data_IF_586386548606
#
_entry.id   IF_586386548606
#
_cell.length_a   1.000
_cell.length_b   1.000
_cell.length_c   1.000
_cell.angle_alpha   90.00
_cell.angle_beta   90.00
_cell.angle_gamma   90.00
#
_symmetry.space_group_name_H-M   'P 1'
#
loop_
_entity.id
_entity.type
_entity.pdbx_description
1 polymer ?
#
# COMPACT_ATOMS: atom_id res chain seq x y z
N UNK A 1 -14.07 -3.18 14.54
CA UNK A 1 -12.56 -2.37 13.38
C UNK A 1 -12.12 -2.49 14.62
N UNK A 2 -10.79 -2.13 14.64
CA UNK A 2 -9.82 -1.45 15.81
C UNK A 2 -9.99 -0.17 16.06
N UNK A 3 -10.33 0.43 16.97
CA UNK A 3 -10.33 2.08 17.41
C UNK A 3 -8.94 2.69 17.22
N UNK A 4 -7.92 2.20 16.43
CA UNK A 4 -7.04 2.90 15.77
C UNK A 4 -7.02 3.04 14.26
N UNK A 5 -7.48 2.16 13.98
CA UNK A 5 -7.87 2.59 12.40
C UNK A 5 -8.77 1.60 11.65
N UNK A 6 -9.36 2.24 10.89
CA UNK A 6 -10.71 1.40 10.09
C UNK A 6 -9.95 0.11 9.63
N UNK A 7 -8.81 0.00 9.15
CA UNK A 7 -8.15 -0.68 8.04
C UNK A 7 -7.55 -2.04 9.19
N UNK A 8 -7.64 -1.56 10.30
CA UNK A 8 -6.47 -2.24 11.16
C UNK A 8 -7.84 -3.35 12.02
N UNK A 9 -6.78 -4.65 12.37
CA UNK A 9 -7.74 -5.49 13.19
C UNK A 9 -7.81 -5.24 14.46
N UNK A 10 -9.20 -5.55 15.25
CA UNK A 10 -9.26 -5.23 16.73
C UNK A 10 -8.52 -6.58 17.33
N UNK A 11 -7.96 -7.47 16.95
CA UNK A 11 -7.21 -8.29 17.45
C UNK A 11 -5.73 -8.42 17.84
N UNK A 12 -5.20 -6.93 17.04
CA UNK A 12 -3.59 -6.93 17.11
C UNK A 12 -3.38 -6.33 18.39
N UNK A 13 -2.40 -6.24 19.14
CA UNK A 13 -1.59 -5.58 19.65
C UNK A 13 -0.98 -4.30 19.43
N UNK A 14 -1.14 -2.87 20.02
CA UNK A 14 -1.05 -2.01 20.12
C UNK A 14 -0.08 -1.54 20.53
N UNK A 15 1.81 -1.38 20.01
CA UNK A 15 2.61 -0.26 21.48
C UNK A 15 2.08 0.99 20.52
N UNK A 16 2.33 1.92 21.76
CA UNK A 16 2.64 3.73 21.39
C UNK A 16 4.00 4.05 21.21
N UNK A 17 4.43 5.03 20.89
CA UNK A 17 5.56 5.44 21.38
C UNK A 17 5.17 6.82 22.43
N UNK A 18 6.23 6.72 23.11
CA UNK A 18 5.86 8.00 24.28
C UNK A 18 5.63 9.28 24.09
N UNK A 19 6.21 9.68 23.42
CA UNK A 19 6.36 11.29 23.04
C UNK A 19 5.24 11.71 21.79
N UNK A 20 5.65 10.80 20.88
CA UNK A 20 4.57 10.84 19.35
C UNK A 20 4.03 9.57 19.42
N UNK A 21 2.97 10.09 18.42
CA UNK A 21 1.88 9.69 18.01
C UNK A 21 2.55 8.25 16.68
N UNK A 22 3.24 7.40 16.95
CA UNK A 22 3.63 6.44 16.33
C UNK A 22 3.10 5.14 16.87
N UNK A 23 2.70 4.10 16.00
CA UNK A 23 2.11 3.43 16.44
C UNK A 23 3.45 1.89 15.91
N UNK A 24 3.53 0.85 16.85
CA UNK A 24 4.29 -0.68 16.34
C UNK A 24 2.87 -1.56 16.44
N UNK A 25 2.43 -1.81 15.14
CA UNK A 25 1.29 -3.04 15.11
C UNK A 25 1.10 -3.54 13.81
N UNK A 26 0.57 -4.56 13.56
CA UNK A 26 0.47 -5.50 12.40
C UNK A 26 -1.18 -5.25 11.99
N UNK A 27 -1.86 -6.24 10.70
CA UNK A 27 -3.13 -6.77 10.26
C UNK A 27 -3.56 -5.51 10.10
N UNK A 28 -2.97 -4.97 9.28
CA UNK A 28 -3.86 -4.28 8.18
C UNK A 28 -4.26 -4.65 6.85
N UNK A 29 -5.22 -4.29 6.18
CA UNK A 29 -5.43 -4.15 4.65
C UNK A 29 -5.00 -2.43 4.04
N UNK A 30 -4.51 -2.45 2.85
CA UNK A 30 -4.44 -1.00 2.48
C UNK A 30 -4.93 -1.16 1.23
N UNK A 31 -5.33 -0.04 0.59
CA UNK A 31 -6.02 0.17 -0.60
C UNK A 31 -5.27 1.01 -1.75
N UNK A 32 -5.54 1.06 -2.56
CA UNK A 32 -4.93 1.95 -4.41
C UNK A 32 -5.40 1.44 -5.08
N UNK A 33 -6.05 2.98 -6.01
CA UNK A 33 -6.74 2.55 -7.01
C UNK A 33 -5.81 3.61 -8.19
N UNK A 34 -5.44 3.12 -9.33
CA UNK A 34 -4.99 3.97 -10.39
C UNK A 34 -5.82 3.60 -11.41
N UNK A 35 -5.79 4.74 -12.34
CA UNK A 35 -6.28 4.63 -13.88
C UNK A 35 -5.69 3.87 -14.39
N UNK A 36 -6.45 3.20 -16.04
CA UNK A 36 -6.19 2.50 -16.21
C UNK A 36 -5.54 2.92 -18.07
N UNK A 37 -4.40 2.77 -18.55
CA UNK A 37 -4.50 2.89 -19.83
C UNK A 37 -3.76 2.46 -20.45
N UNK A 38 -3.05 1.88 -21.62
CA UNK A 38 -1.92 0.93 -22.04
C UNK A 38 -0.97 0.27 -21.25
N UNK A 39 -0.63 1.21 -20.30
CA UNK A 39 0.40 0.93 -19.31
C UNK A 39 0.13 -0.28 -18.49
N UNK A 40 -1.10 -1.04 -18.10
CA UNK A 40 -1.60 -2.16 -17.49
C UNK A 40 -1.12 -3.54 -18.12
N UNK A 41 -1.56 -3.02 -19.86
CA UNK A 41 -1.39 -4.50 -19.91
C UNK A 41 -0.50 -4.79 -20.31
N UNK A 42 -0.11 -6.48 -20.25
CA UNK A 42 1.78 -7.39 -20.86
C UNK A 42 2.37 -7.19 -19.36
N UNK A 43 1.95 -6.55 -18.19
CA UNK A 43 3.25 -6.16 -17.23
C UNK A 43 2.26 -7.35 -16.17
N UNK A 44 3.48 -7.82 -15.37
CA UNK A 44 2.71 -8.85 -14.38
C UNK A 44 2.52 -8.08 -13.50
N UNK A 45 1.61 -8.96 -12.29
CA UNK A 45 1.12 -7.95 -11.58
C UNK A 45 2.41 -7.58 -10.16
N UNK A 46 3.23 -8.56 -10.23
CA UNK A 46 4.71 -8.33 -9.62
C UNK A 46 5.23 -7.03 -10.00
N UNK A 47 5.46 -6.69 -11.47
CA UNK A 47 5.26 -5.58 -12.17
C UNK A 47 4.83 -4.33 -12.01
N UNK A 48 3.60 -4.50 -12.09
CA UNK A 48 2.84 -3.56 -11.48
C UNK A 48 2.36 -2.89 -10.22
N UNK A 49 2.69 -3.78 -9.18
CA UNK A 49 2.74 -3.85 -7.58
C UNK A 49 3.89 -3.27 -7.65
N UNK A 50 5.54 -3.09 -7.90
CA UNK A 50 6.52 -2.69 -7.57
C UNK A 50 6.40 -0.98 -8.17
N UNK A 51 5.45 -0.79 -9.55
CA UNK A 51 5.48 0.43 -9.72
C UNK A 51 4.94 1.35 -9.04
N UNK A 52 3.76 1.01 -8.08
CA UNK A 52 3.09 1.75 -6.89
C UNK A 52 3.95 2.44 -6.28
N UNK A 53 5.36 1.83 -6.29
CA UNK A 53 6.94 2.85 -5.16
C UNK A 53 7.39 3.87 -6.29
N UNK A 54 7.08 4.96 -6.39
CA UNK A 54 7.77 6.08 -7.05
C UNK A 54 9.06 6.36 -6.34
N UNK A 55 9.69 7.19 -7.29
CA UNK A 55 10.97 8.01 -7.52
C UNK A 55 10.10 8.93 -7.10
N UNK A 56 10.74 9.96 -6.49
CA UNK A 56 10.09 11.42 -5.99
C UNK A 56 9.94 12.55 -6.82
N UNK A 57 9.39 12.85 -7.52
CA UNK A 57 9.82 14.04 -8.82
C UNK A 57 9.97 15.33 -8.55
N UNK A 58 9.87 15.33 -7.23
CA UNK A 58 9.52 16.60 -6.45
C UNK A 58 8.16 17.72 -7.35
N UNK A 59 7.19 17.01 -7.12
CA UNK A 59 5.86 17.53 -8.05
C UNK A 59 4.48 17.03 -7.01
N UNK A 60 4.36 16.33 -6.21
CA UNK A 60 3.29 16.16 -5.22
C UNK A 60 3.55 16.44 -3.98
N UNK A 61 2.68 16.76 -3.41
CA UNK A 61 2.49 16.78 -1.98
C UNK A 61 3.39 16.39 -1.09
N UNK A 62 3.48 15.06 -1.20
CA UNK A 62 4.81 14.18 -0.13
C UNK A 62 5.98 14.24 -0.83
N UNK A 63 6.24 14.59 -2.09
CA UNK A 63 7.04 14.23 -2.59
C UNK A 63 7.97 15.52 -2.43
N UNK A 64 7.52 16.91 -2.12
CA UNK A 64 7.89 17.80 -1.27
C UNK A 64 8.83 17.81 -0.57
N UNK A 65 8.27 16.90 0.63
CA UNK A 65 8.66 16.49 2.06
C UNK A 65 9.35 15.85 2.37
N UNK A 66 9.54 14.51 1.29
CA UNK A 66 10.48 13.80 1.68
C UNK A 66 11.34 13.57 0.24
N UNK A 67 11.97 14.82 -0.14
CA UNK A 67 12.60 15.02 -1.56
C UNK A 67 13.63 13.51 -1.96
N UNK A 68 14.42 12.45 -1.16
CA UNK A 68 15.11 11.67 -1.31
C UNK A 68 14.41 10.23 -1.19
N UNK A 69 12.87 10.04 -0.66
CA UNK A 69 12.49 9.14 -0.29
C UNK A 69 11.94 8.32 -1.42
N UNK A 70 11.61 7.01 -2.02
CA UNK A 70 10.74 6.84 -2.91
C UNK A 70 9.38 6.09 -1.57
N UNK A 71 8.16 6.99 -2.84
CA UNK A 71 7.15 6.89 -2.05
C UNK A 71 6.35 6.00 -2.59
N UNK A 72 4.66 5.54 -1.40
CA UNK A 72 3.56 5.35 -2.34
C UNK A 72 2.55 5.64 -1.92
N UNK A 73 1.18 5.91 -2.35
CA UNK A 73 0.03 6.25 -1.61
C UNK A 73 -1.37 4.97 -1.89
N UNK A 74 -1.47 4.93 -0.70
CA UNK A 74 -2.22 4.09 -0.14
C UNK A 74 -3.48 4.56 0.86
N UNK A 75 -4.66 3.98 0.74
CA UNK A 75 -6.00 3.90 1.53
C UNK A 75 -6.14 2.93 2.31
N UNK A 76 -7.28 3.46 3.70
CA UNK A 76 -7.72 2.43 4.51
C UNK A 76 -9.00 1.56 3.49
N UNK A 77 -9.41 1.98 2.55
CA UNK A 77 -10.46 1.39 1.91
C UNK A 77 -10.79 1.66 0.77
N UNK A 78 -11.81 1.00 -0.45
CA UNK A 78 -11.59 0.82 -1.77
C UNK A 78 -12.29 2.27 -1.96
N UNK A 79 -13.10 2.49 -0.86
CA UNK A 79 -13.82 3.82 -1.66
C UNK A 79 -13.43 5.05 -1.30
N UNK A 80 -12.15 5.26 -0.37
CA UNK A 80 -11.71 6.04 -0.24
C UNK A 80 -10.36 6.09 -1.07
N UNK A 81 -9.94 5.26 -1.74
CA UNK A 81 -8.67 5.27 -3.12
C UNK A 81 -9.39 5.63 -4.16
N UNK A 82 -10.51 5.08 -4.03
CA UNK A 82 -11.88 6.29 -5.47
C UNK A 82 -12.02 7.12 -5.44
N UNK A 83 -12.35 7.94 -4.17
CA UNK A 83 -12.21 9.40 -4.16
C UNK A 83 -11.26 10.17 -4.35
N UNK A 84 -10.12 9.70 -4.18
CA UNK A 84 -8.64 10.34 -4.42
C UNK A 84 -8.63 10.22 -5.99
N UNK A 85 -8.73 9.39 -6.25
CA UNK A 85 -8.92 9.02 -8.25
C UNK A 85 -10.08 9.80 -8.68
N UNK A 86 -11.21 10.12 -8.02
CA UNK A 86 -12.31 10.80 -9.01
C UNK A 86 -11.80 12.77 -8.91
N UNK A 87 -10.99 12.47 -7.54
CA UNK A 87 -10.69 14.25 -7.13
C UNK A 87 -9.56 14.43 -8.03
N UNK A 88 -8.87 13.65 -8.54
CA UNK A 88 -7.73 14.33 -9.65
C UNK A 88 -8.44 14.19 -10.83
N UNK A 89 -9.73 14.08 -11.86
CA UNK A 89 -10.12 13.68 -12.62
C UNK A 89 -10.21 12.47 -13.31
N UNK A 90 -10.19 11.66 -12.46
CA UNK A 90 -9.55 9.76 -12.53
C UNK A 90 -11.17 9.72 -13.74
N UNK A 91 -11.00 8.43 -14.61
CA UNK A 91 -12.06 7.86 -15.41
C UNK A 91 -12.59 7.11 -14.45
N UNK A 92 -13.88 5.85 -15.43
CA UNK A 92 -14.30 5.06 -14.61
C UNK A 92 -13.56 3.32 -15.05
N UNK A 93 -11.94 3.36 -15.73
CA UNK A 93 -11.41 2.09 -15.69
C UNK A 93 -10.48 2.60 -15.00
N UNK A 94 -10.43 1.65 -14.04
CA UNK A 94 -9.08 2.04 -12.52
C UNK A 94 -8.98 0.56 -12.56
N UNK A 95 -7.50 0.39 -12.13
CA UNK A 95 -6.82 -1.31 -11.83
C UNK A 95 -7.13 -0.44 -9.49
N UNK A 96 -7.96 -1.93 -8.87
CA UNK A 96 -7.69 -1.55 -7.63
C UNK A 96 -6.32 -2.57 -6.77
N UNK A 97 -5.36 -2.35 -6.32
CA UNK A 97 -4.61 -3.21 -5.33
C UNK A 97 -5.15 -3.46 -4.13
N UNK A 98 -5.31 -4.00 -3.32
CA UNK A 98 -5.78 -4.72 -2.33
C UNK A 98 -4.21 -5.13 -1.63
N UNK A 99 -4.13 -4.34 -0.84
CA UNK A 99 -2.29 -5.07 -0.36
C UNK A 99 -2.77 -5.40 1.15
N UNK A 100 -1.97 -6.04 2.30
CA UNK A 100 -1.94 -6.05 3.29
C UNK A 100 -0.43 -6.36 4.04
N UNK A 101 -0.43 -6.23 5.08
CA UNK A 101 0.98 -6.35 6.03
C UNK A 101 1.54 -7.93 6.06
N UNK A 102 2.72 -8.38 5.41
CA UNK A 102 2.59 -9.55 4.95
C UNK A 102 3.03 -10.70 6.28
N UNK A 103 3.22 -9.70 7.09
CA UNK A 103 3.48 -10.36 8.78
C UNK A 103 2.80 -10.67 9.43
N UNK A 104 1.70 -10.17 8.86
CA UNK A 104 -0.13 -11.08 9.55
C UNK A 104 -0.45 -11.97 9.05
N UNK A 105 0.08 -12.67 7.41
CA UNK A 105 -0.01 -13.96 6.90
C UNK A 105 0.23 -15.11 7.98
N UNK A 106 -0.06 -15.83 8.55
CA UNK A 106 0.06 -17.45 8.63
C UNK A 106 1.31 -18.01 8.40
N UNK A 107 1.66 -18.35 6.51
CA UNK A 107 3.14 -17.96 6.12
C UNK A 107 3.53 -16.95 5.32
N UNK A 108 3.93 -16.29 6.40
CA UNK A 108 4.84 -15.05 4.95
C UNK A 108 6.21 -15.41 4.21
N UNK A 109 5.61 -14.23 3.12
CA UNK A 109 6.51 -14.74 1.73
C UNK A 109 7.73 -13.26 1.69
N UNK A 110 7.46 -12.26 2.53
CA UNK A 110 8.54 -11.32 2.19
C UNK A 110 9.45 -11.51 3.42
N UNK A 111 10.76 -11.25 3.56
CA UNK A 111 11.72 -11.04 4.13
C UNK A 111 11.79 -10.45 5.98
N UNK A 112 10.44 -9.51 5.62
CA UNK A 112 10.83 -8.22 6.96
C UNK A 112 10.03 -9.17 8.11
N UNK A 113 10.06 -9.45 9.19
CA UNK A 113 9.38 -9.69 9.99
C UNK A 113 8.89 -9.04 11.23
N UNK A 114 9.56 -7.28 11.16
CA UNK A 114 9.30 -6.64 11.85
C UNK A 114 7.60 -5.87 11.58
N UNK A 115 6.85 -5.37 12.72
CA UNK A 115 5.66 -4.89 12.92
C UNK A 115 5.22 -3.82 11.78
N UNK A 116 4.73 -2.45 11.06
CA UNK A 116 4.42 -1.99 11.09
C UNK A 116 4.89 -0.68 11.93
N UNK A 117 5.36 0.15 11.58
CA UNK A 117 5.53 1.69 12.56
C UNK A 117 4.82 2.79 11.67
N UNK A 118 3.93 2.88 11.89
CA UNK A 118 2.97 4.11 11.87
C UNK A 118 3.11 5.54 12.44
N UNK A 119 3.45 6.64 11.91
CA UNK A 119 3.23 7.63 12.26
C UNK A 119 1.79 8.50 11.82
N UNK A 120 0.98 8.77 13.08
CA UNK A 120 -0.72 8.92 12.68
C UNK A 120 -0.52 10.72 12.62
N UNK A 121 -0.46 11.20 11.87
CA UNK A 121 -0.54 12.07 11.74
C UNK A 121 -1.75 13.27 11.69
N UNK A 122 -2.95 12.44 11.79
CA UNK A 122 -3.86 12.53 12.43
C UNK A 122 -3.92 13.63 13.82
N UNK A 123 -3.40 12.79 14.88
CA UNK A 123 -2.90 13.20 15.71
C UNK A 123 -2.19 14.52 15.58
N UNK A 124 -1.89 15.25 14.79
CA UNK A 124 -0.96 16.30 14.54
C UNK A 124 -1.43 16.86 13.62
N UNK A 125 -2.19 17.14 13.43
CA UNK A 125 -3.04 17.61 12.13
C UNK A 125 -2.28 18.01 11.02
N UNK A 126 -1.46 16.52 10.62
CA UNK A 126 -0.45 16.88 9.17
C UNK A 126 -1.21 16.95 7.97
N UNK A 127 -2.06 16.78 7.59
CA UNK A 127 -3.08 17.21 6.82
C UNK A 127 -2.92 18.54 6.30
N UNK A 128 -2.93 19.86 6.89
CA UNK A 128 -2.42 21.12 7.06
C UNK A 128 -1.30 21.42 6.59
N UNK A 129 0.07 20.83 6.54
CA UNK A 129 1.14 20.79 6.80
C UNK A 129 0.88 20.51 5.42
N UNK A 130 0.65 19.29 4.73
CA UNK A 130 0.38 19.03 3.64
C UNK A 130 -0.38 20.00 2.39
N UNK A 131 -1.22 20.26 3.17
CA UNK A 131 -2.32 21.76 2.17
C UNK A 131 -1.01 22.87 1.80
N UNK A 132 -0.78 22.99 3.31
CA UNK A 132 0.36 24.10 3.13
C UNK A 132 1.27 24.22 1.87
N UNK A 133 1.82 23.14 1.54
CA UNK A 133 3.24 22.30 0.82
C UNK A 133 2.52 22.43 -0.77
N UNK A 134 0.91 22.01 -0.42
CA UNK A 134 0.48 21.75 -2.17
C UNK A 134 0.17 23.22 -2.64
N UNK A 135 -0.02 24.27 -1.73
CA UNK A 135 -0.53 25.66 -2.21
C UNK A 135 1.06 26.45 -2.27
N UNK A 136 2.32 25.85 -2.10
CA UNK A 136 3.68 26.26 -1.96
C UNK A 136 3.52 27.62 -0.78
N UNK A 137 2.91 27.49 0.35
CA UNK A 137 2.93 28.15 1.54
C UNK A 137 4.45 27.55 2.23
N UNK A 138 4.67 28.68 3.20
CA UNK A 138 5.67 28.22 4.04
C UNK A 138 5.31 27.77 5.24
N UNK A 139 5.81 26.56 5.46
CA UNK A 139 5.80 25.86 6.67
C UNK A 139 6.42 26.83 8.00
N UNK A 140 5.78 27.00 9.31
CA UNK A 140 6.25 27.69 10.65
C UNK A 140 7.56 26.65 10.87
N UNK A 141 8.22 27.65 11.48
CA UNK A 141 9.29 26.81 12.44
C UNK A 141 8.73 25.44 13.29
N UNK A 142 7.89 25.41 14.06
CA UNK A 142 7.15 24.33 14.81
C UNK A 142 6.95 23.43 13.56
N UNK A 143 6.31 23.48 12.52
CA UNK A 143 5.79 22.54 11.34
C UNK A 143 7.26 22.07 11.01
N UNK A 144 7.91 22.66 10.72
CA UNK A 144 9.48 22.15 10.17
C UNK A 144 9.89 20.79 11.03
N UNK A 145 10.09 21.39 12.46
CA UNK A 145 10.77 20.60 13.64
C UNK A 145 9.67 19.75 13.87
N UNK A 146 8.27 19.71 13.79
CA UNK A 146 7.96 18.47 13.71
C UNK A 146 7.59 17.46 12.61
N UNK A 147 8.50 18.00 11.40
CA UNK A 147 8.23 17.04 9.87
C UNK A 147 9.36 15.88 10.64
N UNK A 148 10.49 16.85 11.08
CA UNK A 148 12.01 16.52 10.97
C UNK A 148 12.08 15.62 12.21
N UNK A 149 11.46 15.74 12.93
CA UNK A 149 11.49 14.87 14.35
C UNK A 149 10.52 13.40 13.60
N UNK A 150 9.79 13.63 12.77
CA UNK A 150 8.98 12.03 12.26
C UNK A 150 9.93 11.51 11.29
N UNK A 151 10.69 12.37 10.34
CA UNK A 151 11.62 12.02 10.01
C UNK A 151 12.72 10.88 10.63
N UNK A 152 13.13 11.75 11.68
CA UNK A 152 14.39 11.11 12.56
C UNK A 152 13.74 9.52 13.17
N UNK A 153 12.58 9.16 13.06
CA UNK A 153 11.83 7.99 13.88
C UNK A 153 12.15 7.27 12.61
N UNK A 154 12.61 7.41 11.57
CA UNK A 154 12.03 6.70 10.09
C UNK A 154 11.12 5.47 10.41
N UNK A 155 9.97 6.27 10.44
CA UNK A 155 8.55 5.32 10.29
C UNK A 155 8.15 4.59 8.95
N UNK A 156 7.83 3.46 8.61
CA UNK A 156 7.18 2.79 7.54
C UNK A 156 6.14 3.61 6.44
N UNK A 157 5.31 4.27 7.46
CA UNK A 157 4.60 5.14 6.56
C UNK A 157 4.05 6.22 7.43
N UNK A 158 3.49 7.37 6.78
CA UNK A 158 2.37 8.06 8.04
C UNK A 158 0.98 8.20 7.03
N UNK A 159 0.12 7.94 8.41
CA UNK A 159 -1.14 8.22 8.17
C UNK A 159 -1.64 9.49 8.10
N UNK A 160 -2.89 9.89 7.37
CA UNK A 160 -3.28 11.61 7.46
C UNK A 160 -4.86 11.05 6.68
N UNK A 161 -5.43 12.13 7.19
CA UNK A 161 -7.26 12.17 7.16
C UNK A 161 -6.86 12.16 5.59
N UNK A 162 -7.80 11.94 4.72
CA UNK A 162 -8.44 12.17 3.49
C UNK A 162 -8.89 13.52 3.22
N UNK A 163 -8.18 14.05 1.93
CA UNK A 163 -9.14 15.29 1.61
C UNK A 163 -10.69 14.73 0.48
N UNK A 164 -10.47 13.76 0.28
CA UNK A 164 -11.43 13.30 -0.97
C UNK A 164 -12.40 12.54 -0.36
N UNK A 165 -12.27 12.10 0.96
CA UNK A 165 -13.38 11.23 1.56
C UNK A 165 -13.03 11.73 3.14
N UNK A 166 -13.51 12.72 4.17
CA UNK A 166 -13.50 13.17 4.63
C UNK A 166 -13.65 12.26 6.35
N UNK A 167 -13.59 10.77 6.09
CA UNK A 167 -13.87 10.06 7.05
C UNK A 167 -12.82 8.86 6.63
N UNK A 168 -12.15 9.00 5.47
CA UNK A 168 -11.54 7.80 5.13
C UNK A 168 -10.05 8.71 5.52
N UNK A 169 -8.92 7.27 5.82
CA UNK A 169 -7.55 7.72 5.94
C UNK A 169 -6.62 7.31 5.17
N UNK A 170 -6.05 7.91 4.80
CA UNK A 170 -4.58 7.79 3.66
C UNK A 170 -3.32 7.66 4.45
N UNK A 171 -2.63 6.56 4.00
CA UNK A 171 -1.30 6.41 3.85
C UNK A 171 -0.08 6.34 3.07
N UNK A 172 0.95 7.52 3.53
CA UNK A 172 1.85 7.37 2.57
C UNK A 172 3.40 6.56 2.98
N UNK A 173 3.52 5.32 2.32
CA UNK A 173 4.22 4.35 2.63
C UNK A 173 6.16 4.82 2.07
N UNK A 174 7.02 4.63 2.79
CA UNK A 174 8.22 4.95 3.08
C UNK A 174 8.61 3.66 2.18
N UNK A 175 10.06 3.80 0.92
CA UNK A 175 10.56 2.62 0.38
C UNK A 175 10.41 1.36 1.32
N UNK A 176 10.92 1.51 3.06
CA UNK A 176 11.28 0.56 4.00
C UNK A 176 9.91 0.02 4.34
N UNK A 177 8.50 0.50 4.39
CA UNK A 177 7.19 0.42 4.91
C UNK A 177 6.56 -0.40 3.97
N UNK A 178 6.87 0.21 2.54
CA UNK A 178 6.46 -0.65 1.23
C UNK A 178 6.71 -2.51 0.58
N UNK A 179 8.21 -2.62 1.26
CA UNK A 179 8.46 -3.01 1.43
C UNK A 179 8.20 -4.37 2.38
N UNK A 180 7.04 -4.33 3.08
CA UNK A 180 6.54 -4.52 4.02
C UNK A 180 5.12 -5.21 3.57
N UNK A 181 4.79 -5.02 2.33
CA UNK A 181 2.92 -5.09 2.24
C UNK A 181 3.21 -6.29 0.71
N UNK A 182 2.19 -6.69 1.08
CA UNK A 182 2.09 -8.10 -0.22
C UNK A 182 0.55 -7.58 -0.52
N UNK A 183 0.30 -8.43 -1.58
CA UNK A 183 -1.13 -8.25 -2.10
C UNK A 183 -2.03 -8.86 -2.19
N UNK A 184 -3.08 -8.87 -1.43
CA UNK A 184 -4.61 -9.94 -1.76
C UNK A 184 -4.65 -10.04 -2.61
N UNK A 185 -5.27 -9.29 -3.45
CA UNK A 185 -6.02 -9.40 -4.71
C UNK A 185 -5.82 -8.14 -5.83
N UNK A 186 -5.47 -7.95 -6.99
CA UNK A 186 -5.76 -7.00 -7.89
C UNK A 186 -6.30 -6.72 -8.59
N UNK A 187 -7.63 -5.64 -8.81
CA UNK A 187 -8.82 -6.30 -9.36
C UNK A 187 -8.67 -4.88 -10.88
N UNK A 188 -9.07 -4.99 -11.99
CA UNK A 188 -9.11 -4.52 -13.22
C UNK A 188 -10.46 -4.14 -13.31
N UNK A 189 -11.12 -2.60 -13.00
CA UNK A 189 -12.21 -2.60 -13.97
C UNK A 189 -12.26 -1.73 -14.65
N UNK A 190 -12.82 -1.80 -15.75
CA UNK A 190 -13.27 -1.18 -17.34
C UNK A 190 -14.95 -0.68 -17.35
N UNK A 191 -14.91 0.20 -16.61
CA UNK A 191 -16.17 0.70 -16.49
C UNK A 191 -17.20 2.11 -17.64
N UNK A 192 -16.32 2.27 -18.44
CA UNK A 192 -16.28 2.82 -19.50
C UNK A 192 -17.40 2.10 -20.54
N UNK A 193 -16.62 0.58 -20.71
CA UNK A 193 -17.42 0.06 -21.26
C UNK A 193 -18.44 -0.49 -21.13
N UNK A 194 -19.59 -0.22 -22.25
CA UNK A 194 -20.86 -0.80 -22.44
C UNK A 194 -21.40 -2.12 -21.19
N UNK A 195 -20.67 -3.22 -21.19
CA UNK A 195 -20.52 -4.28 -20.06
C UNK A 195 -19.70 -4.17 -18.50
N UNK A 196 -19.01 -3.23 -18.62
CA UNK A 196 -18.73 -2.72 -17.48
C UNK A 196 -17.70 -4.11 -17.13
N UNK A 197 -17.02 -4.49 -17.77
CA UNK A 197 -15.63 -5.73 -17.35
C UNK A 197 -14.94 -5.31 -16.48
N UNK A 198 -15.32 -6.58 -15.45
CA UNK A 198 -13.79 -6.24 -14.43
C UNK A 198 -13.30 -8.01 -14.47
N UNK A 199 -12.40 -7.66 -13.87
CA UNK A 199 -11.22 -9.27 -13.30
C UNK A 199 -9.90 -9.24 -12.43
N UNK A 200 -10.47 -9.80 -11.32
CA UNK A 200 -9.20 -10.12 -10.20
C UNK A 200 -8.51 -11.25 -10.40
N UNK A 201 -7.15 -10.87 -9.99
CA UNK A 201 -6.12 -11.65 -9.88
C UNK A 201 -5.91 -11.82 -8.47
N UNK A 202 -6.17 -12.99 -7.97
CA UNK A 202 -5.75 -13.22 -6.25
C UNK A 202 -4.53 -13.76 -5.88
N UNK A 203 -3.85 -13.18 -5.02
CA UNK A 203 -2.10 -12.79 -4.82
C UNK A 203 -2.04 -13.57 -3.24
N UNK A 204 -3.18 -13.57 -2.48
CA UNK A 204 -3.58 -14.33 -1.38
C UNK A 204 -4.98 -14.92 -1.07
N UNK A 205 -5.41 -15.57 -0.06
CA UNK A 205 -7.24 -16.24 -0.26
C UNK A 205 -6.58 -16.40 1.42
N UNK A 206 -8.26 -16.69 2.12
CA UNK A 206 -8.52 -16.78 3.10
C UNK A 206 -8.38 -15.63 4.36
N UNK A 207 -8.55 -15.62 5.42
CA UNK A 207 -8.59 -14.97 6.51
C UNK A 207 -7.17 -14.36 6.65
N UNK A 208 -6.84 -15.35 6.80
CA UNK A 208 -5.07 -15.29 7.16
C UNK A 208 -3.95 -15.14 6.17
N UNK A 209 -4.28 -14.85 4.94
CA UNK A 209 -3.65 -14.69 3.98
C UNK A 209 -2.88 -16.01 3.41
N UNK A 210 -3.46 -16.79 2.65
CA UNK A 210 -2.63 -18.05 2.43
C UNK A 210 -1.76 -17.52 0.96
N UNK A 211 -0.75 -17.30 0.89
CA UNK A 211 -0.28 -16.38 -0.52
C UNK A 211 -0.67 -17.64 -1.78
N UNK A 212 -0.57 -17.03 -3.02
CA UNK A 212 -0.65 -17.68 -4.27
C UNK A 212 0.67 -17.12 -4.68
N UNK A 213 1.83 -17.20 -4.69
CA UNK A 213 3.09 -16.86 -5.19
C UNK A 213 2.93 -16.48 -6.82
N UNK A 214 2.77 -17.61 -7.73
CA UNK A 214 2.82 -17.81 -8.70
C UNK A 214 1.69 -16.78 -9.45
N UNK A 215 0.88 -16.05 -8.65
CA UNK A 215 -0.21 -15.49 -9.45
C UNK A 215 0.47 -13.64 -9.17
N UNK A 216 1.45 -13.62 -8.86
CA UNK A 216 2.66 -12.26 -9.18
C UNK A 216 3.03 -12.17 -10.27
N UNK A 217 3.00 -12.83 -11.19
CA UNK A 217 3.32 -13.78 -12.72
C UNK A 217 2.51 -13.71 -13.60
N UNK A 218 1.17 -13.53 -12.90
CA UNK A 218 0.34 -13.34 -13.95
C UNK A 218 -0.35 -11.81 -14.18
N UNK A 219 -0.85 -11.44 -15.93
CA UNK A 219 -0.64 -10.42 -16.37
C UNK A 219 -2.18 -10.08 -16.58
N UNK A 220 -2.75 -8.64 -17.07
CA UNK A 220 -3.68 -8.81 -17.08
C UNK A 220 -3.54 -8.61 -19.04
N UNK A 221 -4.39 -8.64 -19.67
CA UNK A 221 -4.61 -8.29 -21.53
C UNK A 221 -5.58 -7.49 -21.70
N UNK A 222 -5.68 -6.60 -22.67
CA UNK A 222 -6.84 -6.07 -22.97
C UNK A 222 -8.22 -6.76 -23.08
N UNK A 223 -9.28 -6.41 -22.93
CA UNK A 223 -10.33 -6.90 -22.58
C UNK A 223 -10.90 -7.58 -21.39
N UNK A 224 -9.79 -7.43 -20.57
CA UNK A 224 -10.31 -8.08 -19.02
C UNK A 224 -9.67 -9.88 -18.92
N UNK A 225 -8.62 -9.91 -20.49
CA UNK A 225 -7.88 -11.50 -20.15
C UNK A 225 -6.80 -11.37 -19.25
N UNK A 226 -6.49 -12.76 -18.70
CA UNK A 226 -5.67 -12.79 -18.41
C UNK A 226 -4.30 -13.97 -18.73
N UNK A 227 -3.02 -13.50 -18.43
CA UNK A 227 -2.07 -14.62 -19.03
C UNK A 227 -1.28 -14.74 -17.87
N UNK A 228 -0.55 -15.99 -18.11
CA UNK A 228 1.18 -16.31 -17.02
C UNK A 228 2.00 -15.78 -17.79
N UNK A 229 3.15 -14.69 -17.40
CA UNK A 229 4.65 -14.71 -17.83
C UNK A 229 4.95 -16.26 -16.83
N UNK A 230 5.95 -17.89 -18.30
CA UNK A 230 6.22 -18.67 -17.80
C UNK A 230 7.16 -18.41 -17.04
N UNK A 231 8.33 -17.43 -17.63
CA UNK A 231 9.50 -17.09 -17.29
C UNK A 231 9.33 -16.46 -15.22
N UNK A 232 8.29 -16.30 -15.20
CA UNK A 232 8.11 -15.43 -13.47
C UNK A 232 8.72 -16.62 -12.44
N UNK A 233 8.73 -17.93 -12.66
CA UNK A 233 9.20 -19.19 -11.39
C UNK A 233 10.50 -18.64 -11.39
N UNK A 234 11.17 -18.22 -12.53
CA UNK A 234 13.01 -18.05 -12.65
C UNK A 234 13.50 -16.70 -12.30
N UNK A 235 12.29 -15.79 -11.41
CA UNK A 235 12.63 -14.38 -10.86
C UNK A 235 13.40 -15.08 -9.72
N UNK A 236 14.18 -13.79 -9.56
CA UNK A 236 14.32 -13.47 -7.85
C UNK A 236 13.34 -13.51 -7.03
N UNK A 237 12.53 -12.45 -6.85
CA UNK A 237 11.29 -12.74 -5.94
C UNK A 237 10.48 -13.82 -5.97
N UNK A 238 10.20 -14.44 -7.28
CA UNK A 238 9.45 -15.84 -6.61
C UNK A 238 10.35 -17.02 -5.82
N UNK A 239 11.48 -16.97 -6.15
CA UNK A 239 12.49 -17.82 -5.56
C UNK A 239 12.63 -17.66 -4.00
N UNK A 240 12.73 -16.18 -4.16
CA UNK A 240 12.76 -15.63 -2.33
C UNK A 240 11.43 -15.93 -1.38
N UNK A 241 10.24 -15.33 -1.97
CA UNK A 241 8.51 -15.80 -1.85
C UNK A 241 8.35 -16.99 -1.24
N UNK A 242 8.94 -18.24 -2.52
CA UNK A 242 8.71 -19.25 -1.98
C UNK A 242 9.88 -19.91 -1.13
N UNK A 243 11.05 -19.60 -0.81
CA UNK A 243 11.67 -20.52 0.26
C UNK A 243 11.43 -19.71 0.98
N UNK A 244 10.97 -17.94 1.54
CA UNK A 244 10.33 -18.02 2.62
C UNK A 244 9.06 -18.59 3.22
N UNK A 245 8.25 -18.96 1.63
CA UNK A 245 6.94 -19.37 2.73
C UNK A 245 7.34 -20.98 2.43
N UNK A 246 8.01 -21.67 2.26
CA UNK A 246 8.26 -22.67 3.08
C UNK A 246 9.43 -22.78 4.36
N UNK A 247 9.91 -21.78 4.73
CA UNK A 247 10.63 -21.47 5.90
C UNK A 247 9.31 -21.51 6.92
N UNK A 248 8.61 -20.55 6.27
CA UNK A 248 7.42 -20.60 7.54
C UNK A 248 6.63 -21.28 7.97
N UNK A 249 6.44 -22.39 6.28
CA UNK A 249 5.75 -23.85 6.77
C UNK A 249 6.47 -24.82 7.66
N UNK A 250 7.99 -25.05 7.70
CA UNK A 250 8.68 -25.38 7.93
C UNK A 250 8.61 -25.40 9.87
N UNK A 251 8.50 -24.46 10.34
CA UNK A 251 8.19 -23.60 11.71
C UNK A 251 6.96 -24.14 12.59
N UNK A 252 6.14 -24.72 11.32
CA UNK A 252 5.00 -24.97 12.57
C UNK A 252 4.62 -26.62 12.19
N UNK A 253 6.21 -27.09 11.36
CA UNK A 253 5.92 -28.91 10.83
C UNK A 253 6.65 -29.30 12.37
N UNK A 254 7.89 -28.15 12.50
CA UNK A 254 9.00 -28.97 13.33
C UNK A 254 8.34 -28.78 15.38
N UNK A 255 6.93 -28.88 15.60
CA UNK A 255 6.41 -28.80 16.61
C UNK A 255 5.82 -30.13 16.57
#
# INVERSE_FOLDING_TARGET
>A
MSDLFNNHSYLSHVLKHEQLPIYITQEFNFFRCVNVSDWVYGKTISALHAGNLRDNDNKGRYSKLFPNEKISYWADSKSTALSEIKKHGGNKNYLTFHAYDDLSSTFPTLINNQQLFIADGRELNFHTILLKIENDKKLTDEETKLVDLIKKEEPDCLAYQSIADKEGVNFLFFGKGFKKLALRKVQLYLGENKSKNNKSIHCAVSSDYMPIIESYGIYFEPVVKIKTDPTYKNTEEYQLRNTNYKNSRNRFRKK
#
